data_IF_422231482737
#
_entry.id   IF_422231482737
#
_cell.length_a   1.000
_cell.length_b   1.000
_cell.length_c   1.000
_cell.angle_alpha   90.00
_cell.angle_beta   90.00
_cell.angle_gamma   90.00
#
_symmetry.space_group_name_H-M   'P 1'
#
loop_
_entity.id
_entity.type
_entity.pdbx_description
1 polymer ?
#
# COMPACT_ATOMS: atom_id res chain seq x y z
N UNK A 1 -11.04 15.33 -12.58
CA UNK A 1 -11.21 15.31 -10.89
C UNK A 1 -12.06 16.13 -10.32
N UNK A 2 -13.58 15.80 -10.55
CA UNK A 2 -14.28 16.77 -9.98
C UNK A 2 -14.60 16.74 -8.42
N UNK A 3 -15.32 17.95 -8.68
CA UNK A 3 -15.32 18.36 -6.60
C UNK A 3 -16.34 17.30 -6.01
N UNK A 4 -16.98 16.03 -6.20
CA UNK A 4 -17.00 15.05 -6.11
C UNK A 4 -16.18 14.37 -5.07
N UNK A 5 -15.03 14.35 -5.25
CA UNK A 5 -13.63 13.18 -5.24
C UNK A 5 -13.52 13.62 -3.61
N UNK A 6 -13.34 15.16 -3.56
CA UNK A 6 -12.87 15.42 -2.35
C UNK A 6 -14.19 15.20 -1.17
N UNK A 7 -15.33 15.23 -1.16
CA UNK A 7 -16.17 15.35 -0.49
C UNK A 7 -16.38 13.40 -0.03
N UNK A 8 -15.77 12.67 -0.79
CA UNK A 8 -15.98 11.20 -0.77
C UNK A 8 -14.71 11.18 0.74
N UNK A 9 -13.91 11.66 0.75
CA UNK A 9 -12.50 11.70 1.22
C UNK A 9 -12.78 12.41 2.42
N UNK A 10 -13.23 13.17 2.64
CA UNK A 10 -13.98 13.77 4.34
C UNK A 10 -14.57 12.67 5.09
N UNK A 11 -15.06 11.72 4.73
CA UNK A 11 -15.84 10.65 5.70
C UNK A 11 -17.03 11.57 5.93
N UNK A 12 -17.86 11.98 5.50
CA UNK A 12 -19.10 12.86 5.97
C UNK A 12 -19.94 11.51 5.53
N UNK A 13 -21.42 11.28 6.03
CA UNK A 13 -22.41 10.67 5.88
C UNK A 13 -22.90 11.40 4.50
N UNK A 14 -23.92 10.61 3.82
CA UNK A 14 -25.25 11.44 2.29
C UNK A 14 -25.28 13.07 3.05
N UNK A 15 -26.15 13.03 4.56
CA UNK A 15 -26.64 13.87 4.89
C UNK A 15 -25.72 15.19 5.14
N UNK A 16 -24.74 14.79 5.80
CA UNK A 16 -24.03 15.92 6.59
C UNK A 16 -23.25 16.41 5.05
N UNK A 17 -22.79 15.58 4.10
CA UNK A 17 -22.17 16.25 2.46
C UNK A 17 -23.28 16.94 1.88
N UNK A 18 -24.43 16.69 1.87
CA UNK A 18 -25.47 17.73 1.53
C UNK A 18 -25.37 19.12 2.03
N UNK A 19 -25.62 18.82 3.05
CA UNK A 19 -25.73 20.03 4.67
C UNK A 19 -24.67 20.70 4.57
N UNK A 20 -23.57 20.42 4.37
CA UNK A 20 -22.28 21.07 4.26
C UNK A 20 -21.74 22.02 2.79
N UNK A 21 -22.51 21.07 1.57
CA UNK A 21 -22.84 21.68 0.46
C UNK A 21 -23.82 22.77 0.22
N UNK A 22 -24.65 22.51 0.24
CA UNK A 22 -25.67 23.68 0.44
C UNK A 22 -25.27 24.80 1.53
N UNK A 23 -24.60 24.90 2.93
CA UNK A 23 -23.94 25.52 3.36
C UNK A 23 -23.01 26.26 2.92
N UNK A 24 -22.32 25.88 1.94
CA UNK A 24 -21.43 26.61 1.22
C UNK A 24 -21.82 27.20 0.02
N UNK A 25 -22.86 27.01 -0.53
CA UNK A 25 -23.57 27.71 -1.61
C UNK A 25 -24.17 29.08 -0.82
N UNK A 26 -24.78 28.49 0.23
CA UNK A 26 -26.01 29.60 0.88
C UNK A 26 -25.52 30.81 2.04
N UNK A 27 -24.29 30.07 2.40
CA UNK A 27 -23.29 30.92 3.09
C UNK A 27 -24.15 30.75 5.25
N UNK A 28 -24.36 31.80 5.53
CA UNK A 28 -24.92 32.07 6.96
C UNK A 28 -26.33 31.37 6.94
N UNK A 29 -26.80 30.96 7.51
CA UNK A 29 -28.37 30.81 7.66
C UNK A 29 -28.62 30.06 8.75
N UNK A 30 -30.49 29.20 8.94
CA UNK A 30 -31.06 28.91 10.26
C UNK A 30 -30.89 27.47 9.51
N UNK A 31 -30.79 25.87 11.40
CA UNK A 31 -31.31 25.14 10.92
C UNK A 31 -32.43 24.68 9.83
N UNK A 32 -33.75 24.93 10.36
CA UNK A 32 -34.93 25.13 9.08
C UNK A 32 -34.82 25.72 7.97
N UNK A 33 -34.30 26.62 7.27
CA UNK A 33 -33.90 27.05 6.09
C UNK A 33 -32.61 25.91 5.11
N UNK A 34 -32.19 25.53 5.96
CA UNK A 34 -30.96 24.70 5.45
C UNK A 34 -31.55 23.38 5.10
N UNK A 35 -32.04 22.84 6.12
CA UNK A 35 -33.41 21.44 5.80
C UNK A 35 -34.06 21.40 4.68
N UNK A 36 -34.67 22.61 4.56
CA UNK A 36 -35.22 22.61 3.38
C UNK A 36 -34.78 22.87 2.17
N UNK A 37 -33.97 23.79 1.74
CA UNK A 37 -32.98 23.76 0.97
C UNK A 37 -32.25 22.74 0.28
N UNK A 38 -31.87 21.77 1.31
CA UNK A 38 -30.98 20.95 1.75
C UNK A 38 -31.90 19.40 1.13
N UNK A 39 -33.44 19.43 1.13
CA UNK A 39 -33.70 18.20 1.44
C UNK A 39 -33.65 17.29 2.36
N UNK A 40 -33.16 18.12 3.60
CA UNK A 40 -32.81 17.09 4.67
C UNK A 40 -34.31 17.31 5.52
N UNK A 41 -34.85 16.01 6.34
CA UNK A 41 -35.47 15.61 7.19
C UNK A 41 -35.65 16.67 8.44
N UNK A 42 -36.17 17.42 8.83
CA UNK A 42 -36.41 18.37 9.85
C UNK A 42 -35.91 17.79 11.12
N UNK A 43 -36.06 16.59 11.63
CA UNK A 43 -36.05 15.96 12.89
C UNK A 43 -34.33 15.13 12.56
N UNK A 44 -33.43 15.56 11.70
CA UNK A 44 -31.93 15.13 11.46
C UNK A 44 -31.30 16.69 10.94
N UNK A 45 -31.86 17.00 10.62
CA UNK A 45 -30.89 18.62 10.15
C UNK A 45 -29.98 19.17 11.68
N UNK A 46 -30.72 18.94 12.77
CA UNK A 46 -29.86 19.57 13.68
C UNK A 46 -28.86 18.52 14.47
N UNK A 47 -28.75 16.71 14.22
CA UNK A 47 -28.02 16.19 14.34
C UNK A 47 -27.11 16.14 13.54
N UNK A 48 -27.03 16.45 12.08
CA UNK A 48 -26.07 16.62 11.46
C UNK A 48 -25.34 18.04 11.23
N UNK A 49 -26.20 18.74 11.67
CA UNK A 49 -25.07 20.43 12.00
C UNK A 49 -24.45 20.02 13.19
N UNK A 50 -24.49 19.41 14.38
CA UNK A 50 -24.15 19.59 15.37
C UNK A 50 -22.69 18.40 15.16
N UNK A 51 -22.73 17.61 14.32
CA UNK A 51 -21.94 16.80 13.95
C UNK A 51 -20.21 17.55 12.46
N UNK A 52 -21.54 18.39 12.36
CA UNK A 52 -20.45 19.13 11.30
C UNK A 52 -19.71 20.10 12.53
N UNK A 53 -20.60 21.29 13.23
CA UNK A 53 -19.54 21.11 14.01
C UNK A 53 -18.56 20.72 15.06
N UNK A 54 -18.97 19.82 15.87
CA UNK A 54 -17.89 19.09 15.86
C UNK A 54 -16.55 18.80 15.54
N UNK A 55 -16.82 18.50 14.04
CA UNK A 55 -15.59 18.26 12.96
C UNK A 55 -15.12 19.54 12.90
N UNK A 56 -15.60 20.68 12.98
CA UNK A 56 -15.15 22.23 12.87
C UNK A 56 -15.32 22.27 11.60
N UNK A 57 -16.59 21.94 10.83
CA UNK A 57 -16.45 22.37 9.48
C UNK A 57 -17.61 23.70 9.36
N UNK A 58 -18.04 23.30 10.48
CA UNK A 58 -19.03 24.26 10.36
C UNK A 58 -19.18 25.61 11.70
N UNK A 59 -19.57 26.48 11.93
CA UNK A 59 -19.64 27.37 13.42
C UNK A 59 -21.07 27.78 13.25
N UNK A 60 -21.56 27.12 14.33
CA UNK A 60 -22.80 28.09 15.74
C UNK A 60 -22.52 29.39 15.83
N UNK A 61 -23.74 30.36 14.99
CA UNK A 61 -23.33 31.43 15.53
C UNK A 61 -24.46 31.56 16.62
N UNK A 62 -24.16 31.84 18.13
CA UNK A 62 -25.38 31.86 18.80
C UNK A 62 -26.75 33.43 18.68
N UNK A 63 -28.04 33.03 18.86
CA UNK A 63 -28.41 33.77 18.12
C UNK A 63 -30.40 33.11 18.76
N UNK A 64 -31.59 33.79 18.22
CA UNK A 64 -32.66 33.32 17.97
C UNK A 64 -33.05 33.74 16.68
N UNK A 65 -33.87 33.01 15.88
CA UNK A 65 -33.18 31.47 15.71
C UNK A 65 -31.25 31.77 15.61
N UNK A 66 -30.59 30.67 16.24
CA UNK A 66 -29.57 30.11 15.95
C UNK A 66 -28.96 29.77 14.61
N UNK A 67 -27.83 30.66 14.36
CA UNK A 67 -27.58 30.76 12.98
C UNK A 67 -26.38 29.56 12.43
N UNK A 68 -25.99 29.00 11.44
CA UNK A 68 -25.26 28.01 11.03
C UNK A 68 -24.04 28.73 10.25
N UNK A 69 -22.81 28.83 9.89
CA UNK A 69 -21.86 29.33 9.09
C UNK A 69 -21.12 28.02 8.67
N UNK A 70 -20.78 28.10 7.56
CA UNK A 70 -19.31 27.45 7.11
C UNK A 70 -18.52 27.93 6.99
N UNK A 71 -17.11 27.50 7.81
CA UNK A 71 -15.52 27.64 7.27
C UNK A 71 -15.19 27.97 6.07
N UNK A 72 -14.37 28.73 5.90
CA UNK A 72 -13.79 28.77 4.19
C UNK A 72 -13.54 27.38 3.77
N UNK A 73 -13.32 26.99 2.60
CA UNK A 73 -12.93 25.72 2.31
C UNK A 73 -11.45 25.51 2.93
N UNK A 74 -11.03 26.01 2.42
CA UNK A 74 -9.58 26.25 2.46
C UNK A 74 -9.08 25.50 4.64
N UNK A 75 -10.18 26.14 4.89
CA UNK A 75 -10.03 25.70 6.39
C UNK A 75 -10.64 24.34 7.14
N UNK A 76 -11.61 23.74 6.16
CA UNK A 76 -12.25 22.69 6.38
C UNK A 76 -11.45 22.04 6.08
N UNK A 77 -10.76 21.97 4.47
CA UNK A 77 -9.74 21.07 4.04
C UNK A 77 -8.45 20.83 5.50
N UNK A 78 -7.90 21.92 5.78
CA UNK A 78 -7.16 21.63 6.84
C UNK A 78 -7.49 21.04 8.15
N UNK A 79 -8.47 21.44 8.79
CA UNK A 79 -8.96 20.53 10.03
C UNK A 79 -9.12 19.34 9.60
N UNK A 80 -9.75 18.78 8.18
CA UNK A 80 -10.01 17.05 8.01
C UNK A 80 -8.84 16.78 7.77
N UNK A 81 -7.51 16.92 7.49
CA UNK A 81 -6.47 16.39 7.52
C UNK A 81 -5.71 16.57 9.07
N UNK A 82 -6.09 17.64 9.99
CA UNK A 82 -6.06 17.60 11.48
C UNK A 82 -6.97 16.22 12.18
N UNK A 83 -7.90 16.54 11.92
CA UNK A 83 -9.12 15.76 12.30
C UNK A 83 -8.31 14.13 12.48
N UNK A 84 -8.10 13.89 11.31
CA UNK A 84 -7.55 12.64 10.71
C UNK A 84 -6.16 11.82 11.47
N UNK A 85 -5.44 12.83 11.46
CA UNK A 85 -3.58 12.92 12.18
C UNK A 85 -4.17 12.66 13.59
N UNK A 86 -4.67 12.80 14.22
CA UNK A 86 -5.36 13.39 15.57
C UNK A 86 -6.22 11.55 15.87
N UNK A 87 -7.34 11.35 15.39
CA UNK A 87 -8.13 10.14 14.84
C UNK A 87 -6.89 8.55 14.73
N UNK A 88 -6.18 9.17 13.73
CA UNK A 88 -4.78 7.74 13.77
C UNK A 88 -4.00 7.82 14.71
N UNK A 89 -3.50 9.05 15.41
CA UNK A 89 -2.42 9.10 16.55
C UNK A 89 -3.04 8.08 18.24
N UNK A 90 -4.67 8.48 18.14
CA UNK A 90 -5.23 8.20 19.10
C UNK A 90 -5.19 7.10 19.09
N UNK A 91 -5.94 6.41 18.04
CA UNK A 91 -6.00 4.63 17.57
C UNK A 91 -4.83 3.90 17.97
N UNK A 92 -3.85 4.72 17.36
CA UNK A 92 -1.82 4.06 17.56
C UNK A 92 -1.86 3.93 18.70
N UNK A 93 -2.07 4.90 19.55
CA UNK A 93 -1.72 5.59 20.98
C UNK A 93 -2.64 4.11 21.77
N UNK A 94 -3.85 4.02 21.51
CA UNK A 94 -4.94 2.82 22.29
C UNK A 94 -4.35 1.43 21.53
N UNK A 95 -3.58 1.04 20.73
CA UNK A 95 -3.37 -0.12 20.34
C UNK A 95 -2.21 -0.58 21.23
N UNK A 96 -1.42 0.22 21.40
CA UNK A 96 0.03 -0.01 21.85
C UNK A 96 -0.26 0.27 23.79
N UNK A 97 -1.47 0.95 24.52
CA UNK A 97 -1.63 0.23 25.45
C UNK A 97 -2.77 -1.11 25.85
N UNK A 98 -3.35 -1.40 24.54
CA UNK A 98 -3.65 -2.63 24.99
C UNK A 98 -2.94 -4.05 24.47
N UNK A 99 -1.83 -3.65 24.14
CA UNK A 99 -0.93 -4.83 23.42
C UNK A 99 -0.01 -5.62 23.98
N UNK A 100 -0.14 -5.33 24.86
CA UNK A 100 0.41 -6.31 26.22
C UNK A 100 -0.63 -7.13 26.73
N UNK A 101 -1.37 -6.69 26.88
CA UNK A 101 -2.79 -7.08 27.47
C UNK A 101 -2.96 -8.46 26.44
N UNK A 102 -3.36 -7.68 25.43
CA UNK A 102 -4.17 -8.87 24.07
C UNK A 102 -2.91 -10.04 23.95
N UNK A 103 -1.51 -9.60 23.76
CA UNK A 103 -0.43 -10.91 23.64
C UNK A 103 -0.56 -11.71 24.64
N UNK A 104 -0.50 -11.43 25.74
CA UNK A 104 -0.10 -12.20 27.31
C UNK A 104 -1.66 -13.09 27.46
N UNK A 105 -3.06 -13.08 26.73
CA UNK A 105 -4.17 -13.33 26.53
C UNK A 105 -3.93 -14.33 25.27
N UNK A 106 -3.79 -13.74 24.18
CA UNK A 106 -4.00 -14.68 23.26
C UNK A 106 -2.90 -15.40 22.53
N UNK A 107 -1.53 -14.96 22.63
CA UNK A 107 -0.29 -15.79 22.25
C UNK A 107 -0.21 -16.95 22.81
N UNK A 108 -0.27 -17.27 24.04
CA UNK A 108 -0.16 -19.11 24.51
C UNK A 108 -1.38 -19.76 24.16
N UNK A 109 -2.65 -18.71 23.66
CA UNK A 109 -3.89 -19.51 23.07
C UNK A 109 -3.37 -19.98 21.50
N UNK A 110 -3.16 -19.10 20.83
CA UNK A 110 -2.57 -19.01 19.53
C UNK A 110 -1.53 -20.37 19.58
N UNK A 111 -0.55 -20.38 19.98
CA UNK A 111 0.71 -21.28 20.27
C UNK A 111 0.13 -22.86 19.93
N UNK A 112 -0.96 -22.64 21.16
CA UNK A 112 -1.59 -24.33 21.26
C UNK A 112 -2.54 -24.49 20.60
N UNK A 113 -2.84 -24.03 19.63
CA UNK A 113 -4.16 -23.92 18.79
C UNK A 113 -2.67 -24.63 17.18
N UNK A 114 -1.79 -23.89 17.55
CA UNK A 114 -1.23 -24.32 16.29
C UNK A 114 -0.02 -25.74 16.17
N UNK A 115 0.13 -25.92 17.25
CA UNK A 115 0.42 -27.37 18.24
C UNK A 115 0.12 -29.00 17.41
N UNK A 116 -0.83 -28.53 16.62
CA UNK A 116 -1.44 -29.65 15.75
C UNK A 116 -0.73 -29.39 14.56
N UNK A 117 -0.77 -27.83 14.39
CA UNK A 117 -0.33 -27.83 12.72
C UNK A 117 1.66 -28.38 12.27
N UNK A 118 1.83 -29.15 11.34
CA UNK A 118 2.75 -30.03 11.41
C UNK A 118 3.48 -28.70 10.39
N UNK A 119 5.22 -28.58 10.85
CA UNK A 119 6.02 -27.66 9.66
C UNK A 119 5.76 -27.75 8.41
N UNK A 120 5.13 -28.84 7.99
CA UNK A 120 4.55 -28.90 6.96
C UNK A 120 3.42 -28.37 5.87
N UNK A 121 2.76 -27.67 7.04
CA UNK A 121 1.74 -26.90 6.81
C UNK A 121 1.60 -25.70 6.54
N UNK A 122 2.79 -24.96 6.89
CA UNK A 122 3.00 -23.61 7.26
C UNK A 122 4.17 -23.39 6.25
N UNK A 123 4.94 -23.90 5.10
CA UNK A 123 5.35 -24.09 4.14
C UNK A 123 5.30 -22.51 3.37
N UNK A 124 4.12 -21.86 2.94
CA UNK A 124 3.60 -20.83 2.17
C UNK A 124 2.03 -20.46 2.67
N UNK A 125 1.84 -19.40 2.90
CA UNK A 125 0.50 -18.95 2.72
C UNK A 125 0.23 -18.49 1.48
N UNK A 126 -1.07 -17.79 0.96
CA UNK A 126 -1.27 -17.47 0.10
C UNK A 126 -1.94 -15.89 0.20
N UNK A 127 -1.52 -14.95 -0.47
CA UNK A 127 -2.52 -13.41 -0.46
C UNK A 127 -2.94 -13.52 -1.96
N UNK A 128 -4.15 -12.27 -2.45
CA UNK A 128 -4.45 -11.96 -3.85
C UNK A 128 -3.37 -11.04 -4.35
N UNK A 129 -3.44 -11.20 -5.31
CA UNK A 129 -2.86 -10.09 -6.42
C UNK A 129 -3.04 -8.93 -6.15
N UNK A 130 -2.51 -7.78 -6.22
CA UNK A 130 -2.99 -6.66 -6.27
C UNK A 130 -2.69 -5.18 -4.93
N UNK A 131 -3.46 -4.98 -4.06
CA UNK A 131 -3.14 -4.15 -3.01
C UNK A 131 -3.16 -5.04 -2.03
N UNK A 132 -3.06 -6.22 -1.61
CA UNK A 132 -2.51 -7.35 -0.55
C UNK A 132 -1.06 -7.79 -0.65
N UNK A 133 -0.93 -8.33 -1.99
CA UNK A 133 0.23 -8.53 -2.53
C UNK A 133 1.78 -7.69 -2.46
N UNK A 134 0.75 -6.19 -2.81
CA UNK A 134 1.96 -5.27 -2.94
C UNK A 134 2.06 -4.55 -1.54
N UNK A 135 1.31 -4.85 -0.17
CA UNK A 135 1.37 -4.37 0.82
C UNK A 135 2.33 -5.53 1.50
N UNK A 136 2.30 -6.61 1.40
CA UNK A 136 3.83 -7.90 1.68
C UNK A 136 4.37 -7.42 1.08
N UNK A 137 4.91 -6.81 -0.29
CA UNK A 137 6.06 -6.83 -1.07
C UNK A 137 7.01 -5.54 -0.38
N UNK A 138 5.40 -4.59 0.34
CA UNK A 138 6.39 -3.43 0.86
C UNK A 138 6.45 -3.56 2.42
N UNK A 139 6.08 -4.88 2.73
CA UNK A 139 6.74 -4.78 4.22
C UNK A 139 8.11 -5.68 4.29
N UNK A 140 8.37 -6.40 3.51
CA UNK A 140 9.56 -6.75 3.08
C UNK A 140 10.76 -6.15 2.75
N UNK A 141 10.24 -5.22 1.76
CA UNK A 141 11.01 -3.82 1.70
C UNK A 141 12.12 -3.59 3.10
N UNK A 142 10.65 -3.25 3.73
CA UNK A 142 10.73 -2.39 5.23
C UNK A 142 11.74 -3.15 6.04
N UNK A 143 11.49 -4.56 6.21
CA UNK A 143 11.49 -5.15 7.56
C UNK A 143 13.09 -5.66 6.82
N UNK A 144 13.75 -6.18 5.72
CA UNK A 144 14.90 -6.20 5.57
C UNK A 144 16.36 -5.96 5.78
N UNK A 145 17.05 -6.44 5.82
CA UNK A 145 18.31 -6.04 7.09
C UNK A 145 19.58 -6.44 6.09
N UNK A 146 19.44 -6.90 5.30
CA UNK A 146 21.22 -6.96 4.69
C UNK A 146 20.68 -7.02 3.07
N UNK A 147 19.47 -7.46 2.03
CA UNK A 147 19.48 -7.60 0.81
C UNK A 147 17.91 -7.83 0.23
N UNK A 148 17.92 -7.14 -0.71
CA UNK A 148 16.87 -7.90 -1.53
C UNK A 148 17.13 -8.01 -2.99
N UNK A 149 16.41 -8.85 -3.61
CA UNK A 149 16.25 -9.76 -4.82
C UNK A 149 15.03 -9.56 -5.22
N UNK A 150 15.19 -8.88 -6.75
CA UNK A 150 13.46 -8.95 -7.28
C UNK A 150 13.73 -9.69 -8.46
N UNK A 151 13.07 -10.56 -8.83
CA UNK A 151 12.92 -11.28 -9.85
C UNK A 151 11.43 -10.81 -10.39
N UNK A 152 11.33 -10.40 -12.01
CA UNK A 152 10.17 -9.50 -12.38
C UNK A 152 10.44 -9.75 -14.10
N UNK A 153 9.07 -9.12 -14.19
CA UNK A 153 9.07 -8.80 -15.97
C UNK A 153 9.14 -7.63 -16.30
N UNK A 154 8.41 -6.66 -16.20
CA UNK A 154 8.57 -5.53 -16.36
C UNK A 154 8.85 -4.49 -15.01
N UNK A 155 8.27 -4.85 -14.05
CA UNK A 155 8.11 -4.09 -12.70
C UNK A 155 7.77 -2.82 -12.80
N UNK A 156 5.92 -3.71 -13.41
CA UNK A 156 4.96 -2.35 -13.34
C UNK A 156 4.49 -1.97 -12.21
N UNK A 157 4.77 -2.61 -10.62
CA UNK A 157 4.54 -2.32 -9.67
C UNK A 157 5.25 -1.19 -8.67
N UNK A 158 6.76 -0.94 -9.78
CA UNK A 158 7.63 -0.50 -9.01
C UNK A 158 7.44 1.07 -8.00
N UNK A 159 5.94 2.13 -9.22
CA UNK A 159 5.61 3.16 -7.88
C UNK A 159 5.13 2.60 -7.03
N UNK A 160 4.18 1.80 -6.74
CA UNK A 160 3.64 0.96 -5.38
C UNK A 160 4.54 0.81 -4.25
N UNK A 161 5.56 0.31 -4.58
CA UNK A 161 7.10 0.00 -3.67
C UNK A 161 8.00 1.07 -3.45
N UNK A 162 7.94 1.99 -4.53
CA UNK A 162 9.21 3.11 -4.38
C UNK A 162 9.61 3.67 -3.09
N UNK A 163 8.40 3.98 -2.29
CA UNK A 163 8.81 4.63 -0.58
C UNK A 163 9.28 3.70 -0.17
N UNK A 164 9.14 1.97 0.16
CA UNK A 164 9.97 1.11 0.44
C UNK A 164 11.08 0.79 0.02
N UNK A 165 11.31 1.04 -1.22
CA UNK A 165 12.52 0.97 -1.76
C UNK A 165 13.26 2.13 -1.33
N UNK A 166 13.10 3.24 -1.23
CA UNK A 166 13.47 4.31 -0.74
C UNK A 166 14.19 4.35 0.44
N UNK A 167 13.44 3.73 1.26
CA UNK A 167 14.01 3.75 2.84
C UNK A 167 14.94 2.58 2.80
N UNK A 168 14.75 1.40 2.53
CA UNK A 168 15.70 0.29 1.97
C UNK A 168 16.92 0.89 1.92
N UNK A 169 16.84 1.37 0.42
CA UNK A 169 18.17 2.65 0.26
C UNK A 169 19.14 3.14 1.19
N UNK A 170 17.87 4.25 1.94
CA UNK A 170 18.37 4.79 3.09
C UNK A 170 19.31 4.03 3.83
N UNK A 171 19.03 2.77 4.35
CA UNK A 171 19.23 1.72 5.25
C UNK A 171 20.10 1.08 4.88
N UNK A 172 20.47 1.49 3.69
CA UNK A 172 22.42 0.57 3.11
C UNK A 172 21.94 -0.97 2.40
N UNK A 173 20.51 -1.07 2.48
CA UNK A 173 20.18 -2.77 1.97
C UNK A 173 20.68 -2.80 0.27
N UNK A 174 20.96 -4.53 0.38
CA UNK A 174 21.80 -4.10 -1.12
C UNK A 174 20.50 -4.73 -2.20
N UNK A 175 20.12 -4.07 -2.46
CA UNK A 175 18.75 -4.11 -4.01
C UNK A 175 19.59 -4.45 -5.31
N UNK A 176 18.77 -5.63 -5.77
CA UNK A 176 19.06 -5.93 -7.42
C UNK A 176 17.82 -6.35 -7.90
N UNK A 177 17.46 -6.29 -8.88
CA UNK A 177 16.38 -6.71 -10.13
C UNK A 177 17.06 -7.23 -11.26
N UNK A 178 16.55 -8.18 -11.21
CA UNK A 178 16.51 -9.03 -12.86
C UNK A 178 15.33 -9.15 -13.38
N UNK A 179 15.35 -7.85 -14.58
CA UNK A 179 14.27 -7.73 -15.45
C UNK A 179 14.42 -9.04 -16.93
N UNK A 180 13.12 -9.00 -17.28
CA UNK A 180 13.25 -9.60 -18.92
C UNK A 180 13.41 -8.61 -19.63
N UNK A 181 14.40 -9.07 -20.72
CA UNK A 181 15.11 -8.75 -21.64
C UNK A 181 13.91 -7.76 -22.38
N UNK A 182 14.19 -6.61 -22.78
CA UNK A 182 13.49 -5.56 -23.35
C UNK A 182 12.71 -6.23 -25.24
N UNK A 183 13.32 -6.96 -25.84
CA UNK A 183 13.45 -7.23 -26.84
C UNK A 183 12.42 -8.80 -26.94
N UNK A 184 12.17 -8.87 -25.51
CA UNK A 184 11.13 -10.33 -25.15
C UNK A 184 9.65 -9.59 -25.05
N UNK A 185 9.14 -8.41 -24.73
CA UNK A 185 8.26 -7.82 -24.26
C UNK A 185 7.29 -7.03 -25.66
N UNK A 186 6.26 -7.28 -25.51
CA UNK A 186 5.64 -6.42 -26.05
C UNK A 186 6.08 -4.96 -26.09
N UNK A 187 5.47 -4.22 -26.82
CA UNK A 187 5.75 -2.66 -26.96
C UNK A 187 5.05 -1.91 -25.93
N UNK A 188 4.17 -1.70 -25.15
CA UNK A 188 3.43 -1.36 -24.65
C UNK A 188 4.61 -1.84 -23.07
N UNK A 189 4.66 -2.59 -22.60
CA UNK A 189 5.49 -3.28 -21.72
C UNK A 189 7.00 -3.11 -21.42
N UNK A 190 7.42 -2.74 -23.08
CA UNK A 190 9.21 -2.41 -23.02
C UNK A 190 8.93 -0.88 -22.63
N UNK A 191 8.11 -0.05 -23.04
CA UNK A 191 7.93 1.46 -23.03
C UNK A 191 7.94 2.04 -21.29
N UNK A 192 6.83 0.71 -20.62
CA UNK A 192 6.61 1.13 -19.00
C UNK A 192 8.36 0.25 -18.49
N UNK A 193 8.56 -0.69 -19.18
CA UNK A 193 9.63 -1.22 -18.35
C UNK A 193 10.79 -0.01 -18.44
N UNK A 194 11.20 0.81 -19.76
CA UNK A 194 12.00 1.40 -19.88
C UNK A 194 11.67 3.01 -18.95
N UNK A 195 10.23 3.12 -18.44
CA UNK A 195 10.54 4.37 -17.71
C UNK A 195 11.16 4.12 -16.32
N UNK A 196 10.30 2.76 -16.07
CA UNK A 196 10.69 2.76 -14.50
C UNK A 196 12.24 2.21 -14.48
N UNK A 197 12.86 1.45 -15.58
CA UNK A 197 14.47 1.27 -15.40
C UNK A 197 15.06 2.97 -15.29
N UNK A 198 14.33 3.71 -16.20
CA UNK A 198 15.28 4.86 -15.84
C UNK A 198 14.58 5.50 -14.96
N UNK A 199 13.67 5.66 -14.13
CA UNK A 199 13.43 6.28 -12.55
C UNK A 199 14.26 6.15 -11.92
N UNK A 200 14.68 4.18 -11.55
CA UNK A 200 15.22 3.52 -11.10
C UNK A 200 16.61 4.15 -10.59
N UNK A 201 17.60 4.06 -12.05
CA UNK A 201 18.43 4.44 -12.73
C UNK A 201 18.71 5.96 -12.29
N UNK A 202 18.09 6.77 -12.04
CA UNK A 202 17.84 7.93 -11.96
C UNK A 202 17.64 8.27 -10.19
N UNK A 203 17.13 8.08 -9.57
CA UNK A 203 16.71 8.36 -7.97
C UNK A 203 17.46 7.05 -7.38
N UNK A 204 17.86 5.87 -7.39
CA UNK A 204 18.41 4.72 -6.68
C UNK A 204 19.44 4.26 -8.06
N UNK A 205 20.99 5.14 -7.81
CA UNK A 205 22.16 4.50 -8.79
C UNK A 205 22.82 2.74 -8.04
N UNK A 206 22.57 2.64 -7.19
CA UNK A 206 23.14 1.68 -5.85
C UNK A 206 22.08 0.67 -6.61
N UNK A 207 20.55 0.59 -6.86
CA UNK A 207 19.73 -0.26 -7.10
C UNK A 207 20.65 -1.15 -8.47
N UNK A 208 21.07 -2.28 -8.24
CA UNK A 208 21.46 -3.08 -8.97
C UNK A 208 20.12 -3.63 -10.23
N UNK A 209 20.21 -2.89 -11.56
CA UNK A 209 19.37 -3.32 -13.03
C UNK A 209 20.23 -4.44 -13.63
N UNK A 210 19.84 -5.95 -13.92
CA UNK A 210 20.25 -6.56 -15.19
C UNK A 210 19.18 -7.23 -15.65
N UNK A 211 19.41 -7.26 -17.21
CA UNK A 211 18.12 -7.99 -17.76
C UNK A 211 18.81 -9.53 -18.12
N UNK A 212 17.78 -10.14 -18.11
CA UNK A 212 17.76 -11.68 -18.81
C UNK A 212 17.13 -12.39 -20.12
N UNK A 213 17.53 -13.20 -20.43
CA UNK A 213 17.21 -13.52 -22.10
C UNK A 213 16.47 -14.78 -21.83
N UNK A 214 16.58 -15.55 -20.59
CA UNK A 214 15.68 -16.55 -20.06
C UNK A 214 14.47 -16.44 -19.53
N UNK A 215 13.26 -17.16 -20.03
CA UNK A 215 12.04 -17.22 -19.25
C UNK A 215 12.39 -16.72 -17.55
N UNK A 216 11.28 -16.12 -16.98
CA UNK A 216 11.14 -16.47 -15.70
C UNK A 216 10.63 -16.91 -15.30
N UNK A 217 10.49 -18.45 -14.73
CA UNK A 217 9.65 -19.55 -14.27
C UNK A 217 8.68 -18.62 -13.03
N UNK A 218 8.93 -17.29 -12.36
CA UNK A 218 8.06 -16.80 -11.45
C UNK A 218 8.63 -15.55 -11.33
N UNK A 219 7.66 -14.53 -10.81
CA UNK A 219 8.40 -13.31 -10.27
C UNK A 219 8.21 -13.56 -9.02
N UNK A 220 8.74 -12.22 -7.96
CA UNK A 220 9.12 -12.66 -6.73
C UNK A 220 9.83 -11.44 -6.17
N UNK A 221 9.59 -11.46 -5.28
CA UNK A 221 10.88 -10.68 -4.17
C UNK A 221 11.36 -11.44 -2.52
N UNK A 222 12.69 -11.76 -3.01
CA UNK A 222 13.29 -12.29 -1.49
C UNK A 222 14.26 -11.27 -0.63
N UNK A 223 13.85 -11.59 0.23
CA UNK A 223 14.66 -10.92 1.63
C UNK A 223 15.50 -11.99 2.81
N UNK A 224 16.73 -11.29 2.52
CA UNK A 224 17.71 -11.63 3.58
C UNK A 224 17.32 -13.21 3.68
N UNK A 225 18.36 -14.02 2.93
CA UNK A 225 18.28 -15.53 2.52
C UNK A 225 19.72 -15.79 3.45
N UNK A 226 19.74 -16.48 4.49
CA UNK A 226 20.69 -17.08 5.03
C UNK A 226 21.15 -18.13 4.99
N UNK A 227 22.85 -18.40 4.42
CA UNK A 227 23.64 -19.44 4.32
C UNK A 227 22.90 -20.96 5.21
N UNK A 228 22.54 -20.67 6.59
CA UNK A 228 22.19 -21.54 7.60
C UNK A 228 20.66 -21.76 7.40
N UNK A 229 19.64 -21.41 6.20
CA UNK A 229 18.60 -21.35 6.01
C UNK A 229 17.71 -21.96 7.15
N UNK A 230 18.08 -21.07 8.17
CA UNK A 230 17.30 -20.19 8.97
C UNK A 230 16.82 -19.02 9.13
N UNK A 231 16.72 -18.24 7.98
CA UNK A 231 16.31 -16.89 7.67
C UNK A 231 15.84 -16.77 6.28
N UNK A 232 14.68 -15.49 6.01
CA UNK A 232 14.74 -14.98 5.35
C UNK A 232 13.72 -15.13 4.67
N UNK A 233 12.73 -14.32 3.89
CA UNK A 233 11.51 -14.09 3.49
C UNK A 233 11.38 -13.86 2.08
N UNK A 234 10.25 -14.70 0.85
CA UNK A 234 9.94 -14.63 -0.12
C UNK A 234 8.31 -14.67 -0.43
N UNK A 235 8.16 -13.40 -1.18
CA UNK A 235 6.99 -13.31 -1.86
C UNK A 235 7.14 -14.14 -3.21
N UNK A 236 6.33 -14.56 -4.04
CA UNK A 236 6.54 -15.24 -5.27
C UNK A 236 5.06 -15.75 -5.90
N UNK A 237 5.19 -15.10 -7.16
CA UNK A 237 3.41 -15.30 -8.03
C UNK A 237 4.19 -16.46 -9.02
N UNK A 238 3.65 -17.61 -9.29
CA UNK A 238 3.76 -18.29 -10.45
C UNK A 238 3.21 -17.76 -11.38
N UNK A 239 3.89 -18.27 -12.60
CA UNK A 239 3.26 -18.12 -14.08
C UNK A 239 2.22 -18.31 -14.50
N UNK A 240 0.89 -18.03 -14.24
CA UNK A 240 -0.56 -18.32 -14.68
C UNK A 240 -0.92 -17.79 -15.65
N UNK A 241 -0.82 -18.16 -16.62
CA UNK A 241 -1.41 -17.51 -18.01
C UNK A 241 -2.63 -17.47 -18.34
N UNK A 242 -3.39 -18.62 -18.12
CA UNK A 242 -4.84 -18.82 -18.24
C UNK A 242 -5.56 -18.33 -17.09
N UNK A 243 -4.83 -17.33 -16.07
CA UNK A 243 -5.89 -16.73 -15.14
C UNK A 243 -5.71 -15.08 -14.70
N UNK A 244 -7.16 -14.92 -15.08
CA UNK A 244 -6.90 -13.84 -15.32
C UNK A 244 -6.29 -12.75 -14.00
N UNK A 245 -5.27 -11.36 -14.15
CA UNK A 245 -4.69 -11.15 -13.61
C UNK A 245 -4.92 -10.77 -11.76
N UNK A 246 -6.77 -10.41 -11.60
CA UNK A 246 -7.10 -10.31 -10.62
C UNK A 246 -7.44 -11.55 -9.59
N UNK A 247 -7.29 -12.63 -10.23
CA UNK A 247 -7.55 -13.72 -9.68
C UNK A 247 -6.49 -14.64 -9.20
N UNK A 248 -4.99 -14.01 -9.55
CA UNK A 248 -3.92 -14.60 -9.53
C UNK A 248 -3.59 -14.75 -7.93
N UNK A 249 -2.61 -15.75 -7.79
CA UNK A 249 -2.31 -15.47 -5.99
C UNK A 249 -0.90 -15.31 -6.01
N UNK A 250 -0.21 -15.01 -4.90
CA UNK A 250 1.10 -14.37 -4.48
C UNK A 250 1.27 -15.92 -3.00
N UNK A 251 2.33 -16.51 -3.39
CA UNK A 251 2.47 -17.23 -2.33
C UNK A 251 3.81 -16.60 -1.77
N UNK A 252 3.08 -16.66 -0.40
CA UNK A 252 4.98 -16.28 0.53
C UNK A 252 5.32 -17.23 1.62
N UNK A 253 6.72 -17.11 1.91
CA UNK A 253 7.08 -18.14 3.22
C UNK A 253 8.50 -17.32 3.48
N UNK A 254 8.81 -17.70 4.73
CA UNK A 254 9.37 -17.67 5.91
C UNK A 254 10.23 -18.73 5.88
N UNK A 255 10.24 -19.63 5.50
CA UNK A 255 11.00 -20.83 5.10
C UNK A 255 12.25 -20.83 4.83
N UNK A 256 13.28 -20.76 5.41
CA UNK A 256 14.71 -20.12 4.76
C UNK A 256 15.40 -21.33 4.07
N UNK A 257 15.19 -22.47 4.08
CA UNK A 257 15.23 -23.35 3.17
C UNK A 257 14.87 -23.10 1.47
N UNK A 258 13.72 -22.71 1.61
CA UNK A 258 12.68 -22.59 0.13
C UNK A 258 13.55 -20.76 -0.42
N UNK A 259 13.75 -19.90 0.23
CA UNK A 259 14.16 -18.53 0.12
C UNK A 259 15.74 -18.83 0.08
N UNK A 260 16.73 -19.58 0.54
CA UNK A 260 17.83 -19.73 0.06
C UNK A 260 17.37 -20.32 -1.12
N UNK A 261 17.19 -21.14 -1.55
CA UNK A 261 17.07 -22.25 -2.95
C UNK A 261 16.46 -21.04 -4.05
N UNK A 262 15.63 -20.00 -3.89
CA UNK A 262 15.48 -19.21 -4.52
C UNK A 262 15.95 -17.97 -4.88
N UNK A 263 16.68 -17.94 -3.99
CA UNK A 263 18.11 -16.84 -3.98
C UNK A 263 19.28 -17.41 -4.90
N UNK A 264 19.14 -18.91 -4.84
CA UNK A 264 20.45 -19.06 -5.75
C UNK A 264 20.26 -19.18 -6.92
N UNK A 265 18.69 -19.55 -7.29
CA UNK A 265 18.76 -19.50 -8.41
C UNK A 265 18.43 -17.98 -8.91
N UNK A 266 17.99 -16.75 -8.61
CA UNK A 266 18.51 -15.76 -8.86
C UNK A 266 19.82 -15.25 -8.76
N UNK A 267 20.96 -15.92 -7.81
CA UNK A 267 22.31 -15.36 -7.98
C UNK A 267 22.70 -15.96 -9.53
N UNK A 268 22.57 -17.02 -9.46
CA UNK A 268 22.65 -18.30 -10.80
C UNK A 268 22.59 -17.24 -12.01
N UNK A 269 21.25 -16.52 -12.26
CA UNK A 269 20.79 -15.95 -13.60
C UNK A 269 21.58 -14.72 -13.12
N UNK A 270 21.65 -13.97 -12.46
CA UNK A 270 22.26 -12.78 -12.26
C UNK A 270 23.72 -12.99 -12.84
N UNK A 271 24.43 -14.08 -12.40
CA UNK A 271 26.13 -13.84 -12.53
C UNK A 271 26.16 -14.25 -13.52
N UNK A 272 25.58 -15.21 -14.57
CA UNK A 272 25.53 -16.06 -15.55
C UNK A 272 25.02 -15.59 -17.17
N UNK A 273 23.36 -15.28 -16.56
CA UNK A 273 22.30 -15.22 -17.86
C UNK A 273 21.91 -14.10 -17.69
N UNK A 274 22.28 -12.94 -17.38
CA UNK A 274 22.23 -11.35 -17.31
C UNK A 274 23.15 -10.22 -17.82
N UNK A 275 22.13 -9.34 -18.06
CA UNK A 275 23.27 -8.52 -18.62
C UNK A 275 23.19 -6.79 -17.94
N UNK A 276 23.97 -5.99 -18.07
CA UNK A 276 23.45 -4.54 -17.71
C UNK A 276 23.09 -3.99 -18.38
N UNK A 277 22.93 -3.97 -19.69
CA UNK A 277 22.35 -3.52 -20.61
C UNK A 277 21.19 -3.77 -22.02
N UNK A 278 19.74 -3.27 -22.18
CA UNK A 278 18.86 -3.52 -22.93
C UNK A 278 19.32 -3.17 -24.00
N UNK A 279 20.54 -2.63 -24.59
CA UNK A 279 21.18 -2.11 -25.64
C UNK A 279 22.13 -2.69 -26.17
N UNK A 280 22.01 -3.21 -26.96
CA UNK A 280 23.55 -4.25 -27.37
C UNK A 280 23.10 -5.43 -28.43
N UNK A 281 22.77 -4.11 -29.89
CA UNK A 281 22.67 -4.93 -30.94
C UNK A 281 24.40 -5.16 -31.74
N UNK A 282 24.50 -6.89 -31.51
CA UNK A 282 25.93 -7.15 -32.54
C UNK A 282 27.36 -6.57 -32.70
N UNK A 283 28.40 -7.22 -32.05
CA UNK A 283 29.28 -7.65 -33.12
C UNK A 283 29.23 -9.38 -33.50
#
# INVERSE_FOLDING_TARGET
MGETDVFDRLGLTEYERTALTELLSLGRTTAPNLAEAAGIPKARVYGVLDSLCDRGFVKEIPGRPKHYQPHPPTEILDRAEENRRQEYESFVADLEDQRAAFLEEYGPRYERAGEDITAAEELFYVVDVGDPSERETRRIYREADERVRVLTKAFEYFETVEPAVADAVDRGIDLRALLRHPDALAAENRERQRAVVDRIRGSYPEFGIRFTRGALPWRGTIADPSDGYDDGEAILLVQEDEIPNHMRQAAITENGAFVAGLNRYFELVWTHESERGAGGSGE
#
